data_IF_740607921631
#
_entry.id   IF_740607921631
#
_cell.length_a   1.000
_cell.length_b   1.000
_cell.length_c   1.000
_cell.angle_alpha   90.00
_cell.angle_beta   90.00
_cell.angle_gamma   90.00
#
_symmetry.space_group_name_H-M   'P 1'
#
loop_
_entity.id
_entity.type
_entity.pdbx_description
1 polymer ?
#
# COMPACT_ATOMS: atom_id res chain seq x y z
N UNK A 1 2.98 -18.86 -18.39
CA UNK A 1 3.09 -17.89 -17.00
C UNK A 1 3.91 -19.26 -15.70
N UNK A 2 4.03 -18.78 -15.07
CA UNK A 2 4.62 -19.84 -13.87
C UNK A 2 3.53 -19.56 -12.68
N UNK A 3 3.28 -21.18 -13.11
CA UNK A 3 1.99 -22.01 -11.94
C UNK A 3 1.80 -21.44 -10.60
N UNK A 4 1.06 -21.13 -10.63
CA UNK A 4 0.69 -20.34 -8.39
C UNK A 4 -0.55 -21.28 -7.81
N UNK A 5 0.22 -20.83 -6.75
CA UNK A 5 -0.85 -21.76 -5.81
C UNK A 5 -1.14 -21.35 -4.40
N UNK A 6 -2.13 -21.47 -3.91
CA UNK A 6 -2.85 -20.63 -2.90
C UNK A 6 -2.40 -21.99 -1.26
N UNK A 7 -1.72 -21.35 -0.42
CA UNK A 7 -1.33 -22.38 0.78
C UNK A 7 -3.00 -21.68 1.72
N UNK A 8 -3.32 -23.59 1.32
CA UNK A 8 -4.91 -23.51 2.76
C UNK A 8 -3.93 -24.65 3.45
N UNK A 9 -5.22 -24.92 4.61
CA UNK A 9 -4.62 -25.86 5.79
C UNK A 9 -4.89 -27.74 5.11
N UNK A 10 -5.92 -27.58 4.18
CA UNK A 10 -6.10 -29.10 3.61
C UNK A 10 -5.16 -29.03 2.09
N UNK A 11 -4.21 -28.56 2.19
CA UNK A 11 -3.22 -28.21 0.69
C UNK A 11 -3.53 -27.24 -0.02
N UNK A 12 -2.63 -27.28 -1.20
CA UNK A 12 -2.52 -25.94 -1.89
C UNK A 12 -3.15 -26.73 -3.35
N UNK A 13 -3.71 -25.43 -3.37
CA UNK A 13 -4.73 -25.32 -4.24
C UNK A 13 -4.03 -24.32 -5.90
N UNK A 14 -4.14 -25.20 -6.81
CA UNK A 14 -3.67 -24.77 -8.21
C UNK A 14 -4.46 -23.46 -8.37
N UNK A 15 -4.21 -22.30 -9.03
CA UNK A 15 -4.63 -21.54 -9.30
C UNK A 15 -4.95 -21.21 -11.10
N UNK A 16 -5.80 -20.96 -11.27
CA UNK A 16 -6.13 -20.79 -12.68
C UNK A 16 -5.63 -19.39 -13.41
N UNK A 17 -5.49 -19.32 -14.42
CA UNK A 17 -4.09 -18.51 -14.71
C UNK A 17 -5.13 -17.36 -15.35
N UNK A 18 -6.32 -17.18 -15.70
CA UNK A 18 -7.58 -16.52 -15.64
C UNK A 18 -7.77 -15.37 -14.65
N UNK A 19 -7.53 -15.52 -13.27
CA UNK A 19 -7.26 -15.04 -11.79
C UNK A 19 -5.99 -14.59 -11.89
N UNK A 20 -4.88 -15.34 -12.47
CA UNK A 20 -3.46 -14.63 -11.90
C UNK A 20 -3.50 -13.55 -13.05
N UNK A 21 -4.01 -13.38 -14.14
CA UNK A 21 -3.60 -12.32 -15.04
C UNK A 21 -4.93 -11.30 -14.46
N UNK A 22 -5.62 -11.25 -13.93
CA UNK A 22 -6.93 -10.47 -13.75
C UNK A 22 -6.84 -9.73 -12.23
N UNK A 23 -6.08 -10.70 -11.56
CA UNK A 23 -5.46 -9.66 -10.09
C UNK A 23 -3.64 -9.57 -10.11
N UNK A 24 -3.34 -9.74 -11.38
CA UNK A 24 -1.75 -9.37 -11.23
C UNK A 24 -1.15 -10.26 -10.19
N UNK A 25 -1.31 -11.54 -9.73
CA UNK A 25 -1.02 -12.40 -8.50
C UNK A 25 0.24 -12.75 -8.87
N UNK A 26 1.19 -12.63 -7.65
CA UNK A 26 2.87 -13.09 -7.65
C UNK A 26 3.00 -13.38 -6.71
N UNK A 27 4.35 -15.08 -6.76
CA UNK A 27 4.48 -15.57 -5.97
C UNK A 27 5.11 -14.70 -4.78
N UNK A 28 4.90 -15.29 -3.85
CA UNK A 28 5.42 -14.50 -2.40
C UNK A 28 4.38 -12.92 -1.99
N UNK A 29 2.92 -12.95 -2.60
CA UNK A 29 2.10 -12.47 -2.34
C UNK A 29 1.13 -13.26 -1.08
N UNK A 30 -0.12 -12.06 -0.83
CA UNK A 30 -1.01 -12.91 -0.29
C UNK A 30 -2.25 -12.35 -1.47
N UNK A 31 -2.98 -13.44 -1.24
CA UNK A 31 -4.77 -13.47 -1.96
C UNK A 31 -5.39 -12.78 -0.99
N UNK A 32 -5.96 -11.35 -1.69
CA UNK A 32 -6.78 -10.27 -1.59
C UNK A 32 -8.00 -10.78 -1.35
N UNK A 33 -8.16 -12.27 -1.24
CA UNK A 33 -9.75 -12.41 -0.64
C UNK A 33 -9.76 -13.24 0.28
N UNK A 34 -8.58 -14.04 0.81
CA UNK A 34 -8.28 -14.77 1.90
C UNK A 34 -6.94 -14.67 2.77
N UNK A 35 -6.52 -13.45 2.64
CA UNK A 35 -4.87 -13.23 3.13
C UNK A 35 -4.07 -14.96 2.91
N UNK A 36 -4.69 -16.04 2.37
CA UNK A 36 -3.74 -17.18 2.09
C UNK A 36 -2.56 -16.55 0.98
N UNK A 37 -1.17 -17.43 1.78
CA UNK A 37 -0.08 -17.17 0.68
C UNK A 37 -0.42 -17.29 -0.73
N UNK A 38 0.20 -17.11 -1.44
CA UNK A 38 0.40 -17.08 -3.12
C UNK A 38 1.95 -17.90 -2.88
N UNK A 39 2.14 -19.24 -3.20
CA UNK A 39 3.11 -19.95 -3.44
C UNK A 39 3.52 -20.27 -5.11
N UNK A 40 4.85 -20.27 -5.31
CA UNK A 40 5.37 -20.61 -6.60
C UNK A 40 5.21 -22.17 -7.15
N UNK A 41 5.66 -22.89 -8.36
CA UNK A 41 5.38 -23.76 -8.89
C UNK A 41 5.88 -25.30 -7.90
N UNK A 42 7.21 -25.22 -7.14
CA UNK A 42 7.58 -25.90 -6.11
C UNK A 42 7.40 -25.51 -4.61
N UNK A 43 5.81 -25.23 -4.36
CA UNK A 43 5.48 -24.98 -3.03
C UNK A 43 5.75 -23.60 -2.18
N UNK A 44 6.99 -22.86 -3.40
CA UNK A 44 7.81 -21.82 -2.63
C UNK A 44 7.29 -20.59 -2.24
N UNK A 45 7.51 -19.77 -0.64
CA UNK A 45 6.67 -18.46 -0.54
C UNK A 45 8.11 -18.26 -0.44
N UNK A 46 8.33 -17.25 -1.49
CA UNK A 46 9.48 -16.34 -1.75
C UNK A 46 9.10 -14.77 -1.74
N UNK A 47 8.97 -13.76 -0.66
CA UNK A 47 8.37 -12.64 -1.10
C UNK A 47 9.83 -12.15 -1.64
N UNK A 48 9.19 -11.04 -3.04
CA UNK A 48 9.90 -10.98 -3.55
C UNK A 48 10.03 -9.14 -2.67
N UNK A 49 11.54 -8.94 -2.32
CA UNK A 49 12.00 -8.22 -1.78
C UNK A 49 11.99 -6.99 -2.24
N UNK A 50 11.19 -5.98 -2.17
CA UNK A 50 11.06 -4.68 -2.88
C UNK A 50 12.38 -4.19 -3.16
N UNK A 51 12.49 -3.71 -4.20
CA UNK A 51 14.06 -3.02 -4.79
C UNK A 51 13.94 -1.73 -3.55
N UNK A 52 15.36 -2.39 -2.79
CA UNK A 52 15.59 -0.64 -2.01
C UNK A 52 15.37 0.30 -2.38
N UNK A 53 14.06 1.05 -3.03
CA UNK A 53 14.20 2.11 -2.65
C UNK A 53 14.75 3.11 -1.24
N UNK A 54 15.94 3.51 -1.29
CA UNK A 54 16.65 4.29 -0.45
C UNK A 54 15.67 5.34 -0.40
N UNK A 55 14.98 5.41 0.66
CA UNK A 55 13.49 6.58 0.87
C UNK A 55 14.96 7.47 1.46
N UNK A 56 15.28 8.33 0.42
CA UNK A 56 16.52 9.61 0.70
C UNK A 56 15.45 10.30 1.89
N UNK A 57 15.46 10.23 3.17
CA UNK A 57 14.95 10.86 4.39
C UNK A 57 15.62 11.93 4.16
N UNK A 58 15.48 13.24 3.05
CA UNK A 58 15.80 14.88 3.29
C UNK A 58 14.39 14.98 3.92
N UNK A 59 14.29 14.43 5.06
CA UNK A 59 13.18 15.59 6.29
C UNK A 59 14.19 16.67 6.61
N UNK A 60 14.08 17.55 5.28
CA UNK A 60 14.80 18.95 5.46
C UNK A 60 13.59 20.28 5.03
N UNK A 61 13.26 20.64 5.53
CA UNK A 61 12.14 21.30 5.43
C UNK A 61 10.53 21.34 5.29
N UNK A 62 10.05 21.74 6.73
CA UNK A 62 8.83 21.81 6.74
C UNK A 62 8.18 21.78 5.23
N UNK A 63 7.06 21.45 4.53
CA UNK A 63 6.32 21.56 3.53
C UNK A 63 5.51 22.01 4.22
N UNK A 64 5.79 23.20 4.00
CA UNK A 64 4.46 24.25 3.83
C UNK A 64 3.77 23.81 2.31
N UNK A 65 2.82 23.23 2.03
CA UNK A 65 1.92 22.72 1.86
C UNK A 65 1.38 23.85 1.14
N UNK A 66 1.70 24.68 0.04
CA UNK A 66 1.01 26.25 -0.90
C UNK A 66 -0.14 25.15 -0.99
N UNK A 67 -1.30 25.81 -0.76
CA UNK A 67 -2.61 25.22 -0.92
C UNK A 67 -2.80 26.16 -2.85
N UNK A 68 -3.34 25.56 -3.99
CA UNK A 68 -3.14 25.57 -5.03
C UNK A 68 -3.61 27.10 -5.69
N UNK A 69 -3.75 27.97 -4.58
CA UNK A 69 -4.31 29.61 -4.45
C UNK A 69 -2.94 30.26 -4.25
N UNK A 70 -1.77 29.73 -3.61
CA UNK A 70 -0.53 30.62 -3.02
C UNK A 70 -0.98 31.15 -1.51
N UNK A 71 -1.89 30.52 -1.26
CA UNK A 71 -2.20 30.79 0.39
C UNK A 71 -1.39 30.02 1.52
N UNK A 72 -0.25 30.56 1.94
CA UNK A 72 0.27 29.73 3.17
C UNK A 72 -0.72 29.87 4.50
N UNK A 73 -1.35 28.54 4.92
CA UNK A 73 -1.88 28.64 6.32
C UNK A 73 -1.16 27.66 7.12
N UNK A 74 -0.96 28.39 8.43
CA UNK A 74 -0.70 27.67 9.69
C UNK A 74 -1.12 26.07 9.71
N UNK A 75 -0.68 25.30 10.42
CA UNK A 75 -1.04 24.22 10.82
C UNK A 75 -2.14 24.04 11.76
N UNK A 76 -1.93 24.94 12.64
CA UNK A 76 -3.25 25.63 13.32
C UNK A 76 -4.42 26.36 12.67
N UNK A 77 -4.61 26.91 11.91
CA UNK A 77 -5.23 27.55 11.27
C UNK A 77 -6.22 26.27 10.39
N UNK A 78 -5.06 25.27 9.58
CA UNK A 78 -5.49 24.21 8.97
C UNK A 78 -6.89 23.16 10.16
N UNK A 79 -6.17 23.17 11.07
CA UNK A 79 -6.85 22.43 12.03
C UNK A 79 -8.14 23.03 12.57
N UNK A 80 -8.19 24.13 12.52
CA UNK A 80 -9.52 24.78 13.13
C UNK A 80 -10.46 24.98 12.27
N UNK A 81 -9.88 25.33 10.75
CA UNK A 81 -11.16 24.73 9.24
C UNK A 81 -11.48 24.01 9.90
N UNK A 82 -11.05 22.42 9.49
CA UNK A 82 -11.12 21.17 9.51
C UNK A 82 -11.81 20.69 10.35
N UNK A 83 -11.81 21.24 11.64
CA UNK A 83 -12.95 20.87 12.57
C UNK A 83 -14.16 22.15 12.95
N UNK A 84 -13.99 23.30 11.81
CA UNK A 84 -15.35 24.28 11.89
C UNK A 84 -15.51 24.69 13.48
N UNK A 85 -14.38 25.17 14.14
CA UNK A 85 -14.12 25.88 14.62
C UNK A 85 -13.94 27.38 14.77
N UNK A 86 -15.07 28.15 15.01
CA UNK A 86 -14.72 29.56 14.50
C UNK A 86 -13.86 30.19 16.02
N UNK A 87 -12.66 31.02 15.60
CA UNK A 87 -11.88 31.14 16.95
C UNK A 87 -12.99 32.86 17.37
N UNK A 88 -13.73 32.93 18.94
CA UNK A 88 -14.06 34.24 19.07
C UNK A 88 -12.98 34.76 19.16
N UNK A 89 -12.55 36.44 18.62
CA UNK A 89 -11.91 37.10 18.49
C UNK A 89 -12.77 37.73 19.65
N UNK A 90 -12.01 37.95 20.69
CA UNK A 90 -12.08 39.30 21.70
C UNK A 90 -11.29 40.31 21.67
#
# INVERSE_FOLDING_TARGET
MEELFIETKNGNIPIAEDIVEKYDLKKGTRSPYTDSRILGENCDYVRENPPEERASLNQGDDEIKDLENGFMLSQSEMIDIAQGVDSDET
#
